data_IF_332955871509
#
_entry.id   IF_332955871509
#
_cell.length_a   1.000
_cell.length_b   1.000
_cell.length_c   1.000
_cell.angle_alpha   90.00
_cell.angle_beta   90.00
_cell.angle_gamma   90.00
#
_symmetry.space_group_name_H-M   'P 1'
#
loop_
_entity.id
_entity.type
_entity.pdbx_description
1 polymer ?
#
# COMPACT_ATOMS: atom_id res chain seq x y z
N UNK A 1 6.50 15.51 0.38
CA UNK A 1 5.44 15.04 0.02
C UNK A 1 4.59 16.53 0.62
N UNK A 2 4.14 17.56 -0.16
CA UNK A 2 3.86 18.71 -0.10
C UNK A 2 1.98 18.62 -0.20
N UNK A 3 1.73 16.88 -0.31
CA UNK A 3 0.09 16.10 0.60
C UNK A 3 0.55 15.94 2.27
N UNK A 4 0.91 17.75 2.37
CA UNK A 4 0.17 17.33 3.82
C UNK A 4 -1.33 18.15 3.71
N UNK A 5 -2.03 17.34 3.67
CA UNK A 5 -3.64 17.38 4.05
C UNK A 5 -3.45 18.35 5.10
N UNK A 6 -4.57 19.46 4.96
CA UNK A 6 -4.88 20.52 6.02
C UNK A 6 -5.81 19.66 6.95
N UNK A 7 -5.61 18.00 7.16
CA UNK A 7 -5.67 17.53 8.13
C UNK A 7 -4.95 17.69 9.72
N UNK A 8 -5.71 17.54 10.76
CA UNK A 8 -4.89 17.21 12.01
C UNK A 8 -3.77 16.78 11.41
N UNK A 9 -2.49 16.89 12.40
CA UNK A 9 -1.47 16.00 12.49
C UNK A 9 -1.88 14.53 13.17
N UNK A 10 -1.72 13.45 12.05
CA UNK A 10 -1.94 11.97 12.34
C UNK A 10 -0.35 11.60 13.06
N UNK A 11 -0.77 11.63 14.72
CA UNK A 11 0.33 10.90 14.51
C UNK A 11 1.09 9.23 13.86
N UNK A 12 2.44 9.08 12.94
CA UNK A 12 2.76 7.68 12.69
C UNK A 12 3.45 7.00 13.81
N UNK A 13 3.78 7.37 15.19
CA UNK A 13 3.96 6.59 15.88
C UNK A 13 3.57 5.52 16.04
N UNK A 14 4.16 4.17 16.25
CA UNK A 14 3.76 2.90 16.35
C UNK A 14 2.88 2.54 15.56
N UNK A 15 2.82 2.83 14.22
CA UNK A 15 2.06 2.48 12.65
C UNK A 15 1.85 0.96 12.63
N UNK A 16 2.12 -0.14 13.30
CA UNK A 16 2.05 -1.38 13.06
C UNK A 16 1.33 -2.10 14.08
N UNK A 17 1.37 -1.27 15.44
CA UNK A 17 0.58 -1.59 16.82
C UNK A 17 -1.16 -0.76 16.49
N UNK A 18 -0.76 0.71 15.74
CA UNK A 18 -1.96 0.97 15.50
C UNK A 18 -2.93 0.49 14.18
N UNK A 19 -2.38 -0.38 13.55
CA UNK A 19 -3.12 -0.59 12.04
C UNK A 19 -3.64 -1.96 13.20
N UNK A 20 -3.04 -2.94 13.84
CA UNK A 20 -3.33 -4.21 14.02
C UNK A 20 -4.99 -3.84 14.82
N UNK A 21 -4.45 -3.01 15.66
CA UNK A 21 -5.39 -3.04 16.63
C UNK A 21 -7.05 -2.22 15.98
N UNK A 22 -6.56 -1.64 15.06
CA UNK A 22 -7.74 -0.67 14.20
C UNK A 22 -8.27 -1.86 13.25
N UNK A 23 -7.60 -2.79 13.17
CA UNK A 23 -8.24 -4.01 11.96
C UNK A 23 -9.23 -4.62 12.69
N UNK A 24 -8.64 -4.68 14.06
CA UNK A 24 -9.61 -5.41 15.23
C UNK A 24 -10.92 -5.17 15.46
N UNK A 25 -10.90 -3.49 15.74
CA UNK A 25 -11.67 -2.36 15.82
C UNK A 25 -12.81 -2.61 14.62
N UNK A 26 -12.11 -2.69 13.18
CA UNK A 26 -13.25 -2.65 11.96
C UNK A 26 -13.56 -3.69 11.89
N UNK A 27 -13.13 -5.35 12.54
CA UNK A 27 -14.03 -6.57 12.43
C UNK A 27 -14.68 -7.07 13.58
N UNK A 28 -14.31 -6.21 14.67
CA UNK A 28 -15.57 -6.44 16.09
C UNK A 28 -16.70 -5.58 15.21
N UNK A 29 -16.50 -4.13 14.65
CA UNK A 29 -17.83 -3.49 14.03
C UNK A 29 -18.40 -3.85 12.64
N UNK A 30 -17.65 -4.33 11.81
CA UNK A 30 -18.48 -5.60 10.63
C UNK A 30 -19.10 -6.71 11.43
N UNK A 31 -18.64 -7.30 12.50
CA UNK A 31 -19.42 -8.43 12.90
C UNK A 31 -20.48 -8.15 13.79
N UNK A 32 -20.69 -6.69 13.87
CA UNK A 32 -21.52 -6.34 14.48
C UNK A 32 -21.77 -6.31 16.04
N UNK A 33 -20.81 -6.52 16.73
CA UNK A 33 -20.64 -6.61 18.33
C UNK A 33 -20.92 -4.99 18.49
N UNK A 34 -20.67 -5.08 20.07
CA UNK A 34 -20.35 -3.83 20.48
C UNK A 34 -18.81 -3.30 20.83
N UNK A 35 -18.53 -2.25 20.20
CA UNK A 35 -17.17 -1.65 19.86
C UNK A 35 -16.96 -1.08 21.05
N UNK A 36 -16.50 -2.50 22.43
CA UNK A 36 -15.41 -2.05 23.16
C UNK A 36 -14.69 -2.14 23.20
N UNK A 37 -13.40 -1.45 23.31
CA UNK A 37 -11.72 -1.84 23.26
C UNK A 37 -10.80 -1.18 23.97
N UNK A 38 -10.11 -2.27 24.05
CA UNK A 38 -8.85 -1.78 25.49
C UNK A 38 -7.73 -2.03 25.07
N UNK A 39 -7.17 -0.67 23.86
CA UNK A 39 -6.03 -1.39 23.24
C UNK A 39 -4.89 -0.21 24.20
N UNK A 40 -3.65 0.01 23.10
CA UNK A 40 -2.80 0.54 23.45
C UNK A 40 -2.58 2.04 23.13
N UNK A 41 -3.01 1.87 21.59
CA UNK A 41 -3.18 3.00 21.09
C UNK A 41 -4.61 3.66 20.50
N UNK A 42 -5.62 2.56 20.77
CA UNK A 42 -7.08 2.61 21.01
C UNK A 42 -7.92 2.49 21.80
N UNK A 43 -8.66 3.18 22.74
CA UNK A 43 -9.59 2.98 23.84
C UNK A 43 -10.98 3.31 22.95
N UNK A 44 -11.85 2.57 23.09
CA UNK A 44 -13.17 2.73 22.99
C UNK A 44 -14.07 2.02 23.86
N UNK A 45 -15.31 2.74 24.01
CA UNK A 45 -15.99 3.48 24.10
C UNK A 45 -14.93 4.78 24.93
N UNK A 46 -14.64 6.23 23.57
CA UNK A 46 -14.30 7.94 24.24
C UNK A 46 -15.08 8.03 25.43
N UNK A 47 -14.39 8.29 26.62
CA UNK A 47 -14.61 8.47 28.01
C UNK A 47 -14.13 9.76 28.14
N UNK A 48 -13.88 10.45 27.44
CA UNK A 48 -12.96 12.17 26.98
C UNK A 48 -13.03 12.82 26.31
N UNK A 49 -13.27 13.95 26.08
CA UNK A 49 -13.93 15.51 25.14
C UNK A 49 -15.59 14.77 25.12
N UNK A 50 -15.83 14.68 23.90
CA UNK A 50 -17.37 14.81 23.75
C UNK A 50 -17.57 13.58 23.60
N UNK A 51 -17.08 12.06 24.31
CA UNK A 51 -17.08 10.92 24.57
C UNK A 51 -18.10 10.65 25.27
N UNK A 52 -19.65 9.68 24.97
CA UNK A 52 -20.57 9.53 25.90
C UNK A 52 -20.60 8.42 26.89
N UNK A 53 -18.77 7.42 26.71
CA UNK A 53 -18.73 6.23 27.34
C UNK A 53 -19.59 5.08 26.82
N UNK A 54 -20.89 5.31 25.91
CA UNK A 54 -21.53 4.18 25.15
C UNK A 54 -20.72 3.51 24.32
N UNK A 55 -20.30 1.85 24.41
CA UNK A 55 -20.26 1.25 22.95
C UNK A 55 -21.45 1.42 21.79
N UNK A 56 -20.40 1.89 20.28
CA UNK A 56 -21.19 1.65 19.34
C UNK A 56 -21.27 0.62 18.57
N UNK A 57 -22.63 0.31 17.60
CA UNK A 57 -22.52 -0.82 17.31
C UNK A 57 -23.10 -0.84 15.75
N UNK A 58 -22.80 -1.23 15.11
CA UNK A 58 -23.17 -0.94 13.42
C UNK A 58 -24.53 -1.01 13.15
N UNK A 59 -25.52 -0.22 12.55
CA UNK A 59 -26.56 -0.68 12.11
C UNK A 59 -26.52 -1.26 10.99
N UNK A 60 -25.41 -1.09 9.64
CA UNK A 60 -25.77 -2.05 8.64
C UNK A 60 -25.29 -3.20 9.02
N UNK A 61 -26.26 -3.90 7.65
CA UNK A 61 -25.99 -5.32 7.68
C UNK A 61 -25.10 -5.91 6.59
N UNK A 62 -23.88 -6.55 6.64
CA UNK A 62 -22.98 -7.06 5.78
C UNK A 62 -23.60 -7.92 5.21
N UNK A 63 -23.56 -8.20 3.96
CA UNK A 63 -23.63 -9.16 2.93
C UNK A 63 -23.10 -10.36 3.55
N UNK A 64 -21.40 -10.19 3.78
CA UNK A 64 -20.96 -11.31 4.36
C UNK A 64 -20.96 -11.85 5.84
N UNK A 65 -20.65 -13.00 5.99
CA UNK A 65 -20.20 -13.22 7.60
C UNK A 65 -18.70 -12.66 7.81
N UNK A 66 -18.16 -12.40 7.24
CA UNK A 66 -17.44 -12.24 7.32
C UNK A 66 -16.57 -11.28 6.12
N UNK A 67 -16.53 -10.07 6.03
CA UNK A 67 -15.80 -8.85 5.07
C UNK A 67 -14.26 -8.72 4.84
N UNK A 68 -13.75 -9.08 3.80
CA UNK A 68 -12.38 -9.56 4.26
C UNK A 68 -11.58 -8.15 3.78
N UNK A 69 -10.16 -7.83 4.27
CA UNK A 69 -9.31 -6.35 5.17
C UNK A 69 -8.09 -6.75 3.83
N UNK A 70 -8.18 -6.09 3.34
CA UNK A 70 -6.70 -5.93 2.28
C UNK A 70 -5.64 -4.99 3.02
N UNK A 71 -4.38 -5.15 2.94
CA UNK A 71 -3.71 -3.84 3.24
C UNK A 71 -2.90 -3.79 2.05
N UNK A 72 -2.68 -2.45 1.64
CA UNK A 72 -2.02 -1.89 0.74
C UNK A 72 -0.61 -1.35 1.91
N UNK A 73 0.29 -2.37 1.39
CA UNK A 73 1.50 -1.66 2.17
C UNK A 73 2.81 -2.18 1.34
N UNK A 74 3.69 -1.92 1.30
CA UNK A 74 5.31 -2.29 0.26
C UNK A 74 6.76 -2.36 1.54
N UNK A 75 6.60 -1.82 2.93
CA UNK A 75 7.50 -2.24 4.21
C UNK A 75 7.42 -3.58 4.17
N UNK A 76 9.10 -4.24 4.51
CA UNK A 76 8.53 -5.49 4.39
C UNK A 76 8.16 -5.85 6.23
N UNK A 77 8.62 -5.40 7.00
CA UNK A 77 7.78 -5.57 8.37
C UNK A 77 6.56 -5.13 7.96
N UNK A 78 5.65 -4.23 7.19
CA UNK A 78 4.12 -3.89 7.11
C UNK A 78 3.73 -5.22 6.30
N UNK A 79 4.30 -5.84 5.20
CA UNK A 79 3.67 -6.92 4.38
C UNK A 79 3.89 -8.33 5.70
N UNK A 80 4.29 -8.60 6.15
CA UNK A 80 5.05 -9.20 7.72
C UNK A 80 3.77 -9.32 8.10
N UNK A 81 3.32 -7.67 9.04
CA UNK A 81 2.20 -7.97 9.26
C UNK A 81 0.89 -8.21 8.51
N UNK A 82 0.87 -7.77 7.41
CA UNK A 82 -0.31 -8.09 6.27
C UNK A 82 -0.63 -9.70 6.18
N UNK A 83 0.59 -10.71 6.07
CA UNK A 83 0.28 -11.85 6.58
C UNK A 83 0.12 -12.30 7.93
N UNK A 84 0.27 -11.95 8.70
CA UNK A 84 -0.20 -12.21 9.93
C UNK A 84 -1.46 -11.79 10.64
N UNK A 85 -2.17 -10.81 9.72
CA UNK A 85 -3.56 -10.42 10.08
C UNK A 85 -4.48 -10.05 9.13
N UNK A 86 -4.41 -10.07 8.50
CA UNK A 86 -5.24 -9.32 6.77
C UNK A 86 -5.39 -10.47 6.57
N UNK A 87 -6.53 -10.20 5.77
CA UNK A 87 -7.18 -11.54 4.47
C UNK A 87 -6.14 -11.18 3.15
N UNK A 88 -5.48 -10.16 2.76
CA UNK A 88 -4.76 -10.09 2.16
C UNK A 88 -4.35 -8.62 1.67
N UNK A 89 -2.88 -8.89 0.59
CA UNK A 89 -2.19 -7.48 0.31
C UNK A 89 -2.23 -7.14 -0.83
N UNK A 90 -2.55 -5.75 -0.92
CA UNK A 90 -2.66 -5.18 -2.08
C UNK A 90 -1.39 -4.55 -2.62
N UNK A 91 -0.01 -5.07 -3.07
CA UNK A 91 1.21 -4.51 -3.60
C UNK A 91 1.15 -3.32 -4.44
N UNK A 92 1.74 -2.51 -4.88
CA UNK A 92 2.01 -1.14 -5.89
C UNK A 92 3.39 -2.13 -6.47
N UNK A 93 3.26 -2.27 -7.82
CA UNK A 93 4.53 -2.01 -8.71
C UNK A 93 4.66 -3.74 -8.32
N UNK A 94 3.91 -4.81 -8.55
CA UNK A 94 4.71 -6.48 -7.99
C UNK A 94 4.66 -6.64 -9.67
N UNK A 95 5.83 -7.41 -9.44
CA UNK A 95 6.90 -8.10 -10.31
C UNK A 95 6.82 -9.46 -10.63
N UNK A 96 6.01 -10.35 -11.46
CA UNK A 96 6.35 -11.52 -11.22
C UNK A 96 7.19 -12.37 -11.35
N UNK A 97 8.47 -11.55 -11.74
CA UNK A 97 10.07 -11.95 -12.00
C UNK A 97 10.74 -11.55 -10.64
N UNK A 98 10.48 -11.03 -9.47
CA UNK A 98 10.30 -10.48 -8.64
C UNK A 98 10.08 -11.19 -7.45
N UNK A 99 8.34 -11.90 -7.68
CA UNK A 99 7.30 -12.71 -7.07
C UNK A 99 8.13 -13.37 -5.52
N UNK A 100 9.39 -13.97 -5.55
CA UNK A 100 9.69 -14.52 -4.24
C UNK A 100 10.44 -13.57 -3.72
N UNK A 101 11.20 -12.45 -4.11
CA UNK A 101 11.58 -11.21 -3.05
C UNK A 101 10.03 -11.18 -2.58
N UNK A 102 9.32 -10.19 -3.20
CA UNK A 102 8.36 -9.43 -2.97
C UNK A 102 7.39 -10.19 -1.58
N UNK A 103 7.22 -11.64 -1.72
CA UNK A 103 6.77 -12.77 -0.84
C UNK A 103 6.74 -13.20 0.13
N UNK A 104 8.59 -13.16 0.29
CA UNK A 104 8.81 -13.41 1.45
C UNK A 104 8.60 -13.03 2.45
N UNK A 105 8.69 -11.88 2.92
CA UNK A 105 7.91 -11.38 4.24
C UNK A 105 6.43 -11.46 4.31
N UNK A 106 5.38 -11.58 3.55
CA UNK A 106 4.21 -11.91 3.54
C UNK A 106 4.28 -13.84 4.30
N UNK A 107 4.91 -14.61 3.50
CA UNK A 107 4.65 -15.94 3.92
C UNK A 107 5.36 -16.31 5.24
N UNK A 108 6.84 -15.58 5.96
CA UNK A 108 6.90 -15.20 6.97
C UNK A 108 6.06 -14.36 7.85
N UNK A 109 4.88 -13.62 7.44
CA UNK A 109 3.84 -13.15 8.46
C UNK A 109 2.76 -14.16 8.55
N UNK A 110 2.44 -14.85 7.43
CA UNK A 110 1.51 -16.11 7.44
C UNK A 110 2.33 -17.03 8.42
N UNK A 111 3.23 -17.78 8.19
CA UNK A 111 3.68 -18.49 8.77
C UNK A 111 4.20 -18.63 10.45
N UNK A 112 4.41 -17.43 10.57
CA UNK A 112 4.62 -16.77 11.94
C UNK A 112 3.31 -16.88 12.44
N UNK A 113 1.92 -16.33 12.19
CA UNK A 113 0.56 -16.98 12.48
C UNK A 113 -0.27 -17.97 12.55
N UNK A 114 0.91 -18.63 12.15
CA UNK A 114 0.30 -20.41 12.40
C UNK A 114 -1.01 -20.54 10.90
N UNK A 115 -0.97 -19.63 9.80
CA UNK A 115 -2.36 -19.31 8.90
C UNK A 115 -1.52 -20.64 7.56
N UNK A 116 -2.82 -20.83 6.84
CA UNK A 116 -2.43 -21.38 5.82
C UNK A 116 -2.17 -20.21 4.78
N UNK A 117 -0.76 -20.15 3.72
CA UNK A 117 -1.36 -19.37 2.27
C UNK A 117 -2.35 -19.08 1.68
N UNK A 118 -3.08 -20.34 1.58
CA UNK A 118 -4.46 -19.55 0.80
C UNK A 118 -5.43 -18.54 1.52
N UNK A 119 -5.13 -18.69 3.29
CA UNK A 119 -5.81 -17.39 3.92
C UNK A 119 -5.34 -16.06 4.03
N UNK A 120 -4.84 -15.90 2.65
CA UNK A 120 -4.11 -14.23 2.29
C UNK A 120 -4.30 -14.37 0.72
N UNK A 121 -4.53 -13.71 -0.06
CA UNK A 121 -4.79 -13.39 -1.00
C UNK A 121 -3.62 -12.53 -1.92
N UNK A 122 -3.52 -12.32 -2.71
CA UNK A 122 -2.48 -11.30 -3.28
C UNK A 122 -3.11 -10.36 -3.86
N UNK A 123 -3.34 -9.39 -4.27
CA UNK A 123 -3.97 -8.63 -5.22
C UNK A 123 -3.44 -7.38 -5.86
N UNK A 124 -2.50 -7.18 -6.53
CA UNK A 124 -1.75 -6.31 -7.48
C UNK A 124 -2.56 -5.34 -7.79
N UNK A 125 -2.09 -4.03 -7.84
CA UNK A 125 -2.88 -2.72 -8.65
C UNK A 125 -1.57 -3.13 -9.69
N UNK A 126 -2.32 -3.12 -11.06
CA UNK A 126 -1.19 -2.99 -12.40
C UNK A 126 -1.62 -2.13 -13.18
N UNK A 127 -1.03 -1.07 -13.48
CA UNK A 127 -1.56 -0.01 -14.48
C UNK A 127 -1.32 -1.21 -16.03
N UNK A 128 -2.49 -0.61 -17.02
CA UNK A 128 -2.85 -1.58 -18.44
C UNK A 128 -2.85 -0.41 -18.82
N UNK A 129 -1.95 -0.38 -20.40
CA UNK A 129 -2.68 0.36 -22.02
C UNK A 129 -2.29 -0.29 -22.48
N UNK A 130 -3.28 -0.57 -23.70
CA UNK A 130 -3.46 -0.59 -24.86
C UNK A 130 -3.38 0.38 -26.62
N UNK A 131 -2.41 -0.25 -26.97
CA UNK A 131 -2.10 0.71 -28.00
C UNK A 131 -1.76 -0.12 -29.43
N UNK A 132 -1.70 0.47 -30.24
CA UNK A 132 -1.87 -0.02 -32.08
C UNK A 132 -0.30 -0.85 -31.86
N UNK A 133 0.82 0.08 -31.01
CA UNK A 133 2.29 -0.58 -30.81
C UNK A 133 2.67 -0.64 -28.90
N UNK A 134 3.07 -2.04 -29.19
CA UNK A 134 3.67 -1.83 -27.64
C UNK A 134 4.36 -0.59 -27.10
N UNK A 135 5.39 0.40 -28.02
CA UNK A 135 5.79 1.30 -27.67
C UNK A 135 4.94 2.78 -27.47
N UNK A 136 3.57 2.76 -28.13
CA UNK A 136 2.23 3.65 -28.29
C UNK A 136 2.19 2.97 -26.64
N UNK A 137 1.82 1.57 -26.40
CA UNK A 137 0.62 1.98 -24.57
C UNK A 137 2.13 1.73 -24.09
N UNK A 138 3.42 1.59 -23.96
CA UNK A 138 4.44 2.27 -22.54
C UNK A 138 4.42 3.62 -22.48
N UNK A 139 4.17 4.66 -23.98
CA UNK A 139 4.17 6.03 -23.90
C UNK A 139 2.94 7.03 -22.87
N UNK A 140 1.32 5.64 -22.78
CA UNK A 140 0.71 5.97 -22.68
C UNK A 140 0.61 5.75 -20.59
N UNK A 141 1.66 5.05 -20.56
CA UNK A 141 1.86 4.52 -19.17
C UNK A 141 2.97 5.32 -18.63
N UNK A 142 3.62 6.05 -19.15
CA UNK A 142 4.91 6.91 -18.71
C UNK A 142 4.60 8.08 -17.89
N UNK A 143 3.76 8.90 -18.05
CA UNK A 143 2.47 9.95 -16.73
C UNK A 143 2.50 9.23 -15.82
N UNK A 144 1.36 8.45 -15.54
CA UNK A 144 1.87 7.53 -14.24
C UNK A 144 2.34 7.33 -13.43
N UNK A 145 3.43 6.43 -14.29
CA UNK A 145 4.83 6.20 -13.52
C UNK A 145 5.78 7.08 -12.76
N UNK A 146 5.95 8.50 -14.36
CA UNK A 146 6.88 9.63 -13.83
C UNK A 146 6.12 10.60 -12.78
N UNK A 147 5.03 10.00 -12.38
CA UNK A 147 4.02 10.46 -11.31
C UNK A 147 4.72 9.63 -9.77
N UNK A 148 4.53 8.59 -9.41
CA UNK A 148 5.00 7.74 -8.78
C UNK A 148 6.58 7.81 -8.62
N UNK A 149 7.32 7.70 -9.68
CA UNK A 149 8.68 7.87 -9.19
C UNK A 149 9.17 9.22 -8.74
N UNK A 150 8.80 10.42 -9.74
CA UNK A 150 8.80 11.62 -9.19
C UNK A 150 8.25 13.09 -7.91
N UNK A 151 7.09 12.03 -8.22
CA UNK A 151 6.30 13.08 -7.42
C UNK A 151 5.72 12.42 -5.99
N UNK A 152 5.48 11.45 -5.82
CA UNK A 152 5.10 10.71 -5.05
C UNK A 152 6.34 10.46 -3.92
N UNK A 153 5.92 10.53 -2.47
CA UNK A 153 7.20 10.60 -1.47
C UNK A 153 8.00 11.59 -1.22
N UNK A 154 8.81 11.82 -0.10
CA UNK A 154 9.57 12.81 0.05
C UNK A 154 10.92 13.14 -0.69
N UNK A 155 11.67 13.91 -1.07
CA UNK A 155 12.69 13.61 -1.66
C UNK A 155 14.09 12.40 -1.31
N UNK A 156 13.86 12.84 0.26
CA UNK A 156 14.98 11.62 0.82
C UNK A 156 14.40 10.58 1.36
N UNK A 157 13.28 9.98 0.78
CA UNK A 157 12.23 8.87 0.80
C UNK A 157 11.27 8.79 0.01
N UNK A 158 11.49 7.85 -0.78
CA UNK A 158 10.59 7.10 -1.86
C UNK A 158 10.60 6.13 -1.31
N UNK A 159 9.71 5.31 -1.65
CA UNK A 159 9.02 4.12 -1.36
C UNK A 159 9.49 3.15 -2.82
N UNK A 160 8.88 3.85 -3.57
CA UNK A 160 9.03 3.17 -4.97
C UNK A 160 10.29 3.60 -5.85
N UNK A 161 10.96 4.47 -5.52
CA UNK A 161 12.60 4.13 -5.28
C UNK A 161 12.99 2.99 -5.13
N UNK A 162 13.28 3.17 -4.07
CA UNK A 162 13.61 1.65 -3.24
C UNK A 162 13.13 0.57 -3.31
N UNK A 163 12.13 0.41 -3.45
CA UNK A 163 11.43 -0.66 -4.53
C UNK A 163 12.21 -0.83 -5.86
N UNK A 164 12.25 0.39 -6.89
CA UNK A 164 12.52 0.12 -7.93
C UNK A 164 13.99 -0.15 -7.92
N UNK A 165 15.05 0.63 -6.83
CA UNK A 165 16.54 0.16 -6.59
C UNK A 165 16.30 -1.74 -6.51
N UNK A 166 15.56 -2.03 -5.93
CA UNK A 166 15.05 -3.39 -5.52
C UNK A 166 15.25 -4.22 -6.45
N UNK A 167 14.56 -3.77 -7.52
CA UNK A 167 14.32 -4.31 -8.97
C UNK A 167 15.94 -4.46 -9.69
N UNK A 168 16.45 -3.96 -9.23
CA UNK A 168 18.15 -2.85 -10.07
C UNK A 168 17.50 -1.94 -11.22
N UNK A 169 16.38 -0.90 -10.79
CA UNK A 169 16.31 0.33 -11.57
C UNK A 169 16.49 1.10 -10.53
N UNK A 170 17.36 1.15 -9.48
CA UNK A 170 17.01 2.68 -8.91
C UNK A 170 17.94 4.01 -9.70
N UNK A 171 19.16 3.88 -10.23
CA UNK A 171 19.03 4.94 -10.76
C UNK A 171 18.44 5.70 -11.88
N UNK A 172 17.66 4.63 -12.84
CA UNK A 172 16.76 5.19 -13.94
C UNK A 172 15.41 5.75 -12.89
N UNK A 173 14.90 5.30 -11.85
CA UNK A 173 14.33 6.26 -11.22
C UNK A 173 14.37 7.09 -10.55
N UNK A 174 15.85 7.41 -9.81
CA UNK A 174 16.25 8.33 -9.30
C UNK A 174 16.27 9.61 -10.07
N UNK A 175 16.46 9.45 -11.59
CA UNK A 175 17.11 10.13 -12.14
C UNK A 175 15.70 10.65 -12.66
N UNK A 176 14.37 9.91 -12.70
CA UNK A 176 13.43 10.43 -13.21
C UNK A 176 12.72 11.17 -12.16
N UNK A 177 12.96 11.00 -10.91
CA UNK A 177 13.15 12.15 -9.61
C UNK A 177 13.41 13.43 -9.72
N UNK A 178 14.74 13.98 -10.09
CA UNK A 178 16.11 14.57 -10.02
C UNK A 178 15.07 15.45 -11.31
N UNK A 179 14.80 15.35 -12.45
CA UNK A 179 14.18 16.04 -13.52
C UNK A 179 12.92 16.16 -12.96
N UNK A 180 12.20 15.39 -12.59
CA UNK A 180 10.88 15.76 -12.16
C UNK A 180 10.23 17.02 -11.22
N UNK A 181 11.71 17.11 -9.98
CA UNK A 181 11.72 18.07 -9.05
C UNK A 181 12.24 19.63 -9.43
N UNK A 182 13.04 19.28 -10.87
CA UNK A 182 14.01 20.38 -11.63
C UNK A 182 12.77 21.00 -12.29
N UNK A 183 11.56 20.58 -12.61
CA UNK A 183 10.54 20.94 -13.55
C UNK A 183 10.38 20.69 -14.84
N UNK A 184 11.14 19.29 -14.69
CA UNK A 184 11.51 19.10 -16.57
C UNK A 184 10.12 17.55 -16.44
N UNK A 185 9.37 17.67 -16.50
CA UNK A 185 8.32 16.79 -16.46
C UNK A 185 8.58 16.20 -17.75
N UNK A 186 8.75 16.48 -18.84
CA UNK A 186 8.63 15.47 -20.51
C UNK A 186 10.37 14.80 -20.00
N UNK A 187 11.24 15.61 -20.22
CA UNK A 187 12.54 14.61 -19.69
C UNK A 187 12.50 13.66 -18.18
N UNK A 188 11.94 13.69 -17.27
CA UNK A 188 11.17 12.84 -16.36
C UNK A 188 10.68 11.21 -16.67
N UNK A 189 9.37 11.95 -18.04
CA UNK A 189 8.77 11.07 -18.52
C UNK A 189 9.86 10.34 -19.33
N UNK A 190 10.56 10.84 -19.78
CA UNK A 190 11.64 10.17 -21.56
C UNK A 190 12.99 9.16 -20.76
N UNK A 191 13.09 9.57 -18.93
CA UNK A 191 13.86 8.92 -18.60
C UNK A 191 13.76 7.35 -17.99
N UNK A 192 12.23 7.17 -18.35
CA UNK A 192 11.96 5.54 -17.56
C UNK A 192 12.17 4.95 -18.78
N UNK A 193 13.15 3.73 -18.77
CA UNK A 193 13.64 3.05 -20.07
C UNK A 193 11.99 1.44 -20.11
N UNK A 194 12.07 1.03 -21.25
CA UNK A 194 11.21 0.19 -21.51
C UNK A 194 11.06 -0.62 -20.18
N UNK A 195 12.09 -1.46 -19.99
CA UNK A 195 12.56 -2.42 -18.80
C UNK A 195 11.55 -1.56 -17.67
N UNK A 196 11.79 -0.65 -17.16
CA UNK A 196 11.18 -0.50 -15.83
C UNK A 196 9.49 -0.10 -16.05
N UNK A 197 9.06 0.12 -16.92
CA UNK A 197 7.71 -0.08 -17.66
C UNK A 197 7.37 -0.96 -17.49
N UNK A 198 7.31 -2.23 -18.49
CA UNK A 198 7.19 -3.37 -18.61
C UNK A 198 7.11 -4.51 -16.78
N UNK A 199 7.78 -3.84 -16.26
CA UNK A 199 8.48 -4.28 -15.08
C UNK A 199 7.26 -3.80 -13.85
N UNK A 200 6.63 -2.43 -13.59
CA UNK A 200 5.48 -2.13 -13.13
C UNK A 200 4.35 -2.07 -13.83
N UNK A 201 4.42 -1.96 -14.71
CA UNK A 201 2.68 -2.18 -15.94
C UNK A 201 2.81 -2.93 -16.80
N UNK A 202 1.74 -3.23 -17.78
CA UNK A 202 1.61 -4.01 -19.00
C UNK A 202 0.96 -3.08 -19.74
N UNK A 203 2.10 -3.12 -21.16
CA UNK A 203 2.36 -2.49 -22.25
C UNK A 203 1.40 -3.42 -23.20
N UNK A 204 0.72 -3.34 -23.97
CA UNK A 204 0.22 -4.50 -25.51
C UNK A 204 -0.92 -3.71 -26.47
#
# INVERSE_FOLDING_TARGET
TGVQTCALPISFVSPLGRTREYIEIVRMALAREKVAYEGKHWQLPATEGLGLGKPLKMIGRPVQERVPIFLGVMGEKTVKQAGQIADGWLPAFYSPQYADMLNAPLLAGIEAAGRARSDVNIAPSVPIALADTVEQARDLLRPILTFYFGAMGAKDRNFYIELATRYGFGDVATRCQELFLAGDKVGAAMSLTPEIIDLAAIAA
#
